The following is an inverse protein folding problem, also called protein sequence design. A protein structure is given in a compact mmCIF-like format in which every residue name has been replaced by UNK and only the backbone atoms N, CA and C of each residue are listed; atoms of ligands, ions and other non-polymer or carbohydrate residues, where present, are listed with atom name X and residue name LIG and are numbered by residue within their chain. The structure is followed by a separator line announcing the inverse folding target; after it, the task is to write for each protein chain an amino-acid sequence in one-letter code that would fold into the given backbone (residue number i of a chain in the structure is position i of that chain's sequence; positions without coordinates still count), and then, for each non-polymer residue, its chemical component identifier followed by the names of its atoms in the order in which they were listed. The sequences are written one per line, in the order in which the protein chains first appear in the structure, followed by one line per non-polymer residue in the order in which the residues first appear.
data_IF_947238149751
#
_entry.id   IF_947238149751
#
_cell.length_a   1.000
_cell.length_b   1.000
_cell.length_c   1.000
_cell.angle_alpha   90.00
_cell.angle_beta   90.00
_cell.angle_gamma   90.00
#
_symmetry.space_group_name_H-M   'P 1'
#
loop_
_entity.id
_entity.type
_entity.pdbx_description
1 polymer ?
#
# COMPACT_ATOMS: atom_id res chain seq x y z
N UNK A 1 30.06 -2.52 -17.78
CA UNK A 1 30.21 -2.37 -16.99
C UNK A 1 28.84 -2.17 -17.02
N UNK A 2 28.49 -2.45 -16.53
CA UNK A 2 27.04 -2.00 -15.63
C UNK A 2 26.66 -1.20 -15.37
N UNK A 3 27.53 -0.36 -15.43
CA UNK A 3 27.02 0.92 -15.76
C UNK A 3 25.82 1.46 -16.54
N UNK A 4 26.26 0.49 -17.95
CA UNK A 4 25.07 0.93 -18.91
C UNK A 4 23.59 0.65 -18.54
N UNK A 5 23.57 -0.31 -17.73
CA UNK A 5 22.53 -0.94 -17.22
C UNK A 5 22.03 -0.02 -16.70
N UNK A 6 22.54 0.77 -15.93
CA UNK A 6 22.14 1.58 -14.58
C UNK A 6 20.86 2.95 -15.47
N UNK A 7 21.31 2.95 -17.14
CA UNK A 7 21.09 4.30 -17.16
C UNK A 7 19.21 3.96 -17.52
N UNK A 8 18.36 2.96 -17.54
CA UNK A 8 17.54 2.73 -18.00
C UNK A 8 16.95 1.67 -16.71
N UNK A 9 16.07 2.33 -15.70
CA UNK A 9 15.08 1.91 -14.34
C UNK A 9 15.03 0.66 -14.62
N UNK A 10 15.32 -0.77 -14.61
CA UNK A 10 14.42 -1.65 -14.05
C UNK A 10 13.83 -2.03 -13.53
N UNK A 11 12.22 -2.67 -14.05
CA UNK A 11 11.07 -2.58 -12.84
C UNK A 11 11.69 -3.85 -11.65
N UNK A 12 11.45 -3.95 -10.50
CA UNK A 12 11.71 -4.45 -9.30
C UNK A 12 10.23 -5.39 -9.52
N UNK A 13 10.48 -6.65 -9.39
CA UNK A 13 9.96 -7.59 -9.44
C UNK A 13 8.95 -7.63 -7.99
N UNK A 14 9.86 -7.57 -6.86
CA UNK A 14 9.47 -7.14 -5.70
C UNK A 14 8.31 -6.21 -5.63
N UNK A 15 8.03 -5.62 -5.60
CA UNK A 15 7.63 -4.19 -5.83
C UNK A 15 6.34 -3.63 -6.51
N UNK A 16 5.15 -4.07 -6.13
CA UNK A 16 4.41 -3.87 -7.63
C UNK A 16 2.99 -3.48 -7.06
N UNK A 17 2.49 -2.21 -7.69
CA UNK A 17 1.73 -1.36 -7.33
C UNK A 17 -0.02 -2.66 -6.66
N UNK A 18 -0.07 -1.73 -5.42
CA UNK A 18 -1.44 -2.53 -5.16
C UNK A 18 -2.59 -1.90 -5.17
N UNK A 19 -2.38 -0.88 -5.89
CA UNK A 19 -3.55 -0.51 -6.36
C UNK A 19 -5.15 -1.41 -7.03
N UNK A 20 -6.01 -0.86 -7.06
CA UNK A 20 -7.36 -1.95 -7.78
C UNK A 20 -6.69 -1.75 -8.97
N UNK A 21 -6.44 -2.66 -10.03
CA UNK A 21 -6.75 -2.83 -11.34
C UNK A 21 -5.70 -2.23 -11.72
N UNK A 22 -4.40 -2.10 -10.98
CA UNK A 22 -2.68 -1.50 -11.28
C UNK A 22 -2.09 -2.54 -11.72
N UNK A 23 -1.30 -2.99 -10.67
CA UNK A 23 -0.58 -3.61 -10.76
C UNK A 23 1.19 -3.64 -11.59
N UNK A 24 1.46 -2.25 -11.63
CA UNK A 24 2.43 -2.31 -12.33
C UNK A 24 3.57 -2.38 -11.36
N UNK A 25 5.11 -2.77 -12.03
CA UNK A 25 5.95 -3.03 -11.36
C UNK A 25 6.60 -1.41 -10.82
N UNK A 26 7.68 -1.43 -9.84
CA UNK A 26 8.15 0.03 -9.71
C UNK A 26 9.22 -0.34 -10.47
N UNK A 27 10.08 0.45 -11.18
CA UNK A 27 11.36 0.87 -11.62
C UNK A 27 12.18 1.64 -10.89
N UNK A 28 13.18 1.42 -10.50
CA UNK A 28 14.54 2.27 -9.81
C UNK A 28 14.65 3.86 -9.65
N UNK A 29 13.72 4.21 -10.68
CA UNK A 29 14.31 6.06 -10.64
C UNK A 29 11.99 6.48 -10.34
N UNK A 30 11.13 4.99 -10.09
CA UNK A 30 10.09 5.87 -9.70
C UNK A 30 9.79 6.37 -7.68
N UNK A 31 9.14 7.34 -7.95
CA UNK A 31 8.93 7.83 -6.34
C UNK A 31 7.48 6.99 -5.96
N UNK A 32 7.63 6.17 -4.89
CA UNK A 32 6.61 5.58 -5.02
C UNK A 32 5.84 5.81 -3.35
N UNK A 33 4.85 5.04 -2.69
CA UNK A 33 4.50 5.44 -1.45
C UNK A 33 4.17 4.28 -0.60
N UNK A 34 3.69 3.99 0.33
CA UNK A 34 4.02 3.21 1.43
C UNK A 34 2.33 3.13 2.08
N UNK A 35 1.43 2.37 2.17
CA UNK A 35 0.38 2.07 3.17
C UNK A 35 0.44 0.84 3.81
N UNK A 36 -0.04 1.26 5.38
CA UNK A 36 -0.46 -0.37 6.16
C UNK A 36 -1.26 0.03 6.97
N UNK A 37 -1.80 -0.80 7.56
CA UNK A 37 -2.23 -0.89 8.81
C UNK A 37 -2.26 -1.44 10.14
N UNK A 38 -2.80 -1.00 11.55
CA UNK A 38 -2.23 -1.59 12.44
C UNK A 38 -3.16 -1.23 13.42
N UNK A 39 -3.26 -2.43 14.74
CA UNK A 39 -4.32 -2.20 15.78
C UNK A 39 -3.25 -2.13 16.96
N UNK A 40 -2.19 -2.00 16.74
CA UNK A 40 -1.51 -2.27 17.97
C UNK A 40 -1.76 -1.39 19.04
N UNK A 41 -2.29 -0.21 18.80
CA UNK A 41 -2.52 0.74 20.51
C UNK A 41 -3.99 1.12 19.76
N UNK A 42 -4.75 0.45 19.44
CA UNK A 42 -5.70 1.05 19.49
C UNK A 42 -7.29 -0.35 19.30
N UNK A 43 -8.12 0.66 19.68
CA UNK A 43 -9.69 -0.25 20.02
C UNK A 43 -9.93 -0.87 18.28
N UNK A 44 -9.66 0.05 17.42
CA UNK A 44 -9.85 -0.06 15.89
C UNK A 44 -8.41 0.03 14.94
N UNK A 45 -8.65 -0.46 14.32
CA UNK A 45 -7.44 -0.64 12.68
C UNK A 45 -7.27 0.94 12.53
N UNK A 46 -6.22 1.20 12.23
CA UNK A 46 -5.50 2.56 11.65
C UNK A 46 -4.85 2.39 10.29
N UNK A 47 -4.99 3.30 9.36
CA UNK A 47 -4.19 3.10 7.87
C UNK A 47 -3.37 4.10 8.50
N UNK A 48 -2.36 4.01 7.53
CA UNK A 48 -0.84 4.55 7.92
C UNK A 48 -0.28 4.83 5.97
N UNK A 49 0.01 5.85 6.05
CA UNK A 49 0.68 6.08 4.67
C UNK A 49 2.03 6.97 4.61
N UNK A 50 3.15 6.67 4.05
CA UNK A 50 3.96 7.04 4.59
C UNK A 50 4.96 7.38 2.55
N UNK A 51 6.12 8.33 2.62
CA UNK A 51 6.49 8.24 1.17
C UNK A 51 7.38 6.65 1.18
N UNK A 52 8.36 6.91 0.45
CA UNK A 52 9.02 5.49 0.02
C UNK A 52 10.17 4.80 1.02
N UNK A 53 10.58 4.34 1.81
CA UNK A 53 11.22 3.72 2.68
C UNK A 53 11.81 2.82 2.64
N UNK A 54 12.80 2.33 2.25
CA UNK A 54 13.05 0.70 1.40
C UNK A 54 12.79 -0.10 3.08
N UNK A 55 13.42 0.03 4.70
CA UNK A 55 12.72 -0.32 5.72
C UNK A 55 11.77 -0.43 5.73
N UNK A 56 10.25 0.20 5.61
CA UNK A 56 9.60 0.11 5.61
C UNK A 56 8.65 -0.97 4.20
N UNK A 57 9.31 -0.66 3.02
CA UNK A 57 9.09 -0.99 2.15
C UNK A 57 8.61 -2.33 2.50
N UNK A 58 10.13 -3.47 2.76
CA UNK A 58 10.30 -4.37 3.25
C UNK A 58 9.34 -5.49 4.47
N UNK A 59 8.79 -4.81 5.08
CA UNK A 59 7.98 -5.06 6.18
C UNK A 59 6.90 -6.04 5.30
N UNK A 60 6.68 -6.91 6.16
CA UNK A 60 5.37 -7.34 5.92
C UNK A 60 4.17 -7.09 6.48
N UNK A 61 2.98 -6.61 5.57
CA UNK A 61 1.85 -6.15 5.33
C UNK A 61 1.76 -4.84 4.86
N UNK A 62 3.07 -4.57 4.24
CA UNK A 62 3.32 -3.07 3.54
C UNK A 62 2.43 -3.14 1.97
N UNK A 63 1.40 -2.19 1.87
CA UNK A 63 1.21 -2.14 0.60
C UNK A 63 1.95 -1.03 -0.36
N UNK A 64 2.70 -1.40 -1.21
CA UNK A 64 3.54 -0.46 -2.23
C UNK A 64 2.42 0.44 -3.32
N UNK A 65 2.80 1.49 -3.17
CA UNK A 65 1.27 2.63 -4.41
C UNK A 65 2.29 3.50 -4.87
N UNK A 66 1.58 3.25 -6.56
CA UNK A 66 2.69 4.19 -7.49
C UNK A 66 2.25 5.18 -7.40
N UNK A 67 1.68 5.64 -7.13
CA UNK A 67 0.79 7.15 -6.83
C UNK A 67 -0.57 7.48 -6.10
N UNK A 68 -0.96 8.85 -6.22
CA UNK A 68 -1.90 9.22 -5.32
C UNK A 68 -3.19 8.12 -5.55
N UNK A 69 -3.64 8.14 -7.46
CA UNK A 69 -4.86 7.84 -6.94
C UNK A 69 -5.22 6.53 -6.50
N UNK A 70 -3.76 5.72 -6.29
CA UNK A 70 -3.90 4.13 -6.82
C UNK A 70 -4.25 4.31 -4.36
N UNK A 71 -3.54 5.00 -4.47
CA UNK A 71 -3.42 5.50 -2.44
C UNK A 71 -4.94 5.99 -2.21
N UNK A 72 -5.69 6.42 -3.18
CA UNK A 72 -6.72 7.13 -2.59
C UNK A 72 -7.92 6.29 -3.19
N UNK A 73 -8.03 4.68 -4.10
CA UNK A 73 -8.78 3.43 -4.09
C UNK A 73 -8.24 3.24 -3.04
N UNK A 74 -7.10 2.70 -2.51
CA UNK A 74 -6.90 1.48 -1.38
C UNK A 74 -7.38 2.85 -0.17
N UNK A 75 -7.25 3.75 0.42
CA UNK A 75 -8.10 4.36 1.23
C UNK A 75 -9.72 4.06 1.32
N UNK A 76 -10.17 4.01 0.08
CA UNK A 76 -11.73 4.17 -0.02
C UNK A 76 -11.98 2.85 0.19
N UNK A 77 -11.33 1.86 -0.17
CA UNK A 77 -11.74 0.47 0.41
C UNK A 77 -11.56 0.07 1.82
N UNK A 78 -10.58 0.80 2.37
CA UNK A 78 -10.37 0.67 3.91
C UNK A 78 -11.40 1.61 4.53
N UNK A 79 -11.88 2.27 4.04
CA UNK A 79 -12.63 2.97 5.05
C UNK A 79 -14.29 2.48 4.64
N UNK A 80 -14.42 1.36 3.73
CA UNK A 80 -15.27 0.60 3.28
C UNK A 80 -15.56 -0.39 3.74
N UNK A 81 -14.25 -0.68 4.37
CA UNK A 81 -14.15 -2.47 4.85
C UNK A 81 -14.59 -2.31 6.50
N UNK A 82 -14.11 -0.70 6.81
CA UNK A 82 -13.95 -0.69 8.68
C UNK A 82 -15.47 -0.18 8.25
N UNK A 83 -16.19 0.36 7.40
CA UNK A 83 -17.40 0.88 7.71
C UNK A 83 -18.97 -0.77 7.84
N UNK A 84 -18.51 -1.52 6.57
CA UNK A 84 -18.97 -2.60 6.55
C UNK A 84 -19.20 -3.82 7.82
N UNK A 85 -17.59 -3.64 8.37
CA UNK A 85 -17.03 -4.49 9.74
C UNK A 85 -17.58 -3.80 11.07
N UNK A 86 -18.29 -2.77 11.34
CA UNK A 86 -18.77 -1.74 11.94
C UNK A 86 -20.49 -2.40 11.72
N UNK A 87 -21.01 -1.79 10.80
CA UNK A 87 -22.12 -2.85 10.60
C UNK A 87 -22.37 -4.10 11.03
N UNK A 88 -22.26 -4.82 10.65
CA UNK A 88 -21.89 -6.38 10.86
C UNK A 88 -21.95 -6.48 11.98
N UNK A 89 -20.92 -6.15 13.31
CA UNK A 89 -20.78 -6.41 14.23
C UNK A 89 -21.95 -5.48 15.04
N UNK A 90 -22.28 -4.58 14.53
CA UNK A 90 -24.04 -4.27 15.20
C UNK A 90 -24.75 -5.43 14.44
N UNK A 91 -25.05 -5.74 13.69
CA UNK A 91 -26.21 -6.82 13.28
C UNK A 91 -26.09 -8.03 14.15
N UNK A 92 -24.58 -8.65 14.07
CA UNK A 92 -24.85 -9.58 14.88
C UNK A 92 -24.96 -9.39 16.64
N UNK A 93 -24.58 -8.26 17.20
CA UNK A 93 -24.46 -8.38 18.66
C UNK A 93 -26.19 -8.60 18.88
N UNK A 94 -27.67 -8.51 17.70
CA UNK A 94 -28.72 -8.89 17.99
C UNK A 94 -28.96 -10.21 18.39
#
# INVERSE_FOLDING_TARGET
MKLATIRNPVPNPYYRCAGPNCGILKQSSDRWWLMWTSREHLAQTALYLTAWNEDIANGEGTLHVCGELCAQKLQSQFMGNIREGQLRKVSGAR
#
